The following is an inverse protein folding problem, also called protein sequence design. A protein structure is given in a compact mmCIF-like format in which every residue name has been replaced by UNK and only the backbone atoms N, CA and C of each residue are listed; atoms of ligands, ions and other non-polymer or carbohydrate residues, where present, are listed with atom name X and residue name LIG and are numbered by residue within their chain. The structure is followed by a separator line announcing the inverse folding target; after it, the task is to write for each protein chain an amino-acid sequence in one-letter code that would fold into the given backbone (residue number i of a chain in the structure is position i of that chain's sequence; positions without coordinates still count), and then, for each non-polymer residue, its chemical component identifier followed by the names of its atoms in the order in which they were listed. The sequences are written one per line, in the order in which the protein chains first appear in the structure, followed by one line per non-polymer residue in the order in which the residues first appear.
data_IF_409349125603
#
_entry.id   IF_409349125603
#
_cell.length_a   1.000
_cell.length_b   1.000
_cell.length_c   1.000
_cell.angle_alpha   90.00
_cell.angle_beta   90.00
_cell.angle_gamma   90.00
#
_symmetry.space_group_name_H-M   'P 1'
#
loop_
_entity.id
_entity.type
_entity.pdbx_description
1 polymer ?
#
# COMPACT_ATOMS: atom_id res chain seq x y z
N UNK A 1 6.03 31.49 -32.21
CA UNK A 1 6.08 31.31 -30.28
C UNK A 1 5.72 29.27 -30.15
N UNK A 2 6.47 28.80 -30.40
CA UNK A 2 6.72 26.98 -30.25
C UNK A 2 7.27 26.66 -29.21
N UNK A 3 6.23 26.44 -28.22
CA UNK A 3 7.03 25.81 -26.95
C UNK A 3 5.60 25.01 -26.46
N UNK A 4 6.17 23.72 -26.49
CA UNK A 4 5.64 22.24 -25.86
C UNK A 4 5.38 20.75 -26.46
N UNK A 5 6.62 20.41 -27.25
CA UNK A 5 6.51 18.83 -28.05
C UNK A 5 7.72 18.70 -27.15
N UNK A 6 8.39 18.68 -26.30
CA UNK A 6 9.22 18.06 -25.61
C UNK A 6 9.92 17.25 -24.11
N UNK A 7 8.64 17.35 -23.39
CA UNK A 7 8.99 16.86 -22.24
C UNK A 7 8.43 15.52 -21.72
N UNK A 8 7.66 15.01 -22.83
CA UNK A 8 6.81 13.54 -22.31
C UNK A 8 7.69 12.51 -23.51
N UNK A 9 8.42 12.15 -23.54
CA UNK A 9 9.11 11.15 -24.15
C UNK A 9 10.46 10.66 -23.38
N UNK A 10 10.65 11.59 -22.19
CA UNK A 10 11.76 10.55 -22.03
C UNK A 10 11.56 9.74 -20.39
N UNK A 11 9.96 10.05 -20.18
CA UNK A 11 9.03 8.86 -18.86
C UNK A 11 9.03 7.62 -19.26
N UNK A 12 9.45 7.62 -20.86
CA UNK A 12 8.76 5.87 -21.07
C UNK A 12 10.09 5.10 -20.78
N UNK A 13 11.23 5.46 -21.38
CA UNK A 13 12.55 4.69 -21.39
C UNK A 13 13.21 3.92 -20.05
N UNK A 14 12.61 4.02 -18.69
CA UNK A 14 13.32 4.04 -17.30
C UNK A 14 12.42 2.61 -16.96
N UNK A 15 11.19 2.15 -17.63
CA UNK A 15 10.49 1.21 -16.73
C UNK A 15 10.07 0.06 -17.82
N UNK A 16 11.41 -0.52 -18.27
CA UNK A 16 11.09 -2.29 -18.89
C UNK A 16 11.85 -3.20 -17.56
N UNK A 17 10.91 -2.99 -16.88
CA UNK A 17 10.76 -4.65 -16.11
C UNK A 17 10.94 -5.81 -16.14
N UNK A 18 11.04 -6.24 -17.91
CA UNK A 18 11.31 -7.23 -18.12
C UNK A 18 12.77 -7.59 -18.57
N UNK A 19 13.87 -6.73 -18.30
CA UNK A 19 15.04 -6.86 -19.11
C UNK A 19 16.06 -7.36 -18.36
N UNK A 20 15.55 -7.63 -17.04
CA UNK A 20 16.37 -8.00 -16.17
C UNK A 20 15.89 -9.20 -14.86
N UNK A 21 15.34 -10.21 -15.35
CA UNK A 21 15.00 -11.52 -15.37
C UNK A 21 16.64 -12.29 -15.61
N UNK A 22 17.28 -11.95 -14.14
CA UNK A 22 18.22 -13.68 -13.79
C UNK A 22 18.32 -14.54 -13.90
N UNK A 23 18.04 -16.16 -14.71
CA UNK A 23 17.76 -16.94 -14.71
C UNK A 23 17.98 -18.09 -13.54
N UNK A 24 17.73 -17.43 -12.24
CA UNK A 24 17.68 -18.63 -11.29
C UNK A 24 17.20 -18.36 -9.91
N UNK A 25 15.62 -17.75 -10.30
CA UNK A 25 15.37 -18.36 -8.78
C UNK A 25 13.92 -18.35 -9.04
N UNK A 26 13.08 -19.37 -8.79
CA UNK A 26 11.62 -18.90 -8.77
C UNK A 26 10.58 -18.15 -8.32
N UNK A 27 10.19 -17.62 -9.16
CA UNK A 27 9.09 -16.72 -8.80
C UNK A 27 8.46 -15.38 -7.32
N UNK A 28 9.80 -14.94 -6.93
CA UNK A 28 9.60 -14.13 -5.49
C UNK A 28 9.76 -12.47 -6.38
N UNK A 29 8.96 -12.01 -6.82
CA UNK A 29 8.52 -10.32 -6.99
C UNK A 29 9.45 -9.83 -5.76
N UNK A 30 10.54 -9.22 -6.33
CA UNK A 30 11.07 -8.38 -4.75
C UNK A 30 10.09 -6.87 -4.18
N UNK A 31 8.92 -6.75 -4.61
CA UNK A 31 7.92 -5.80 -4.07
C UNK A 31 7.59 -6.53 -3.18
N UNK A 32 6.68 -7.52 -3.36
CA UNK A 32 6.12 -8.48 -2.49
C UNK A 32 7.20 -8.71 -1.28
N UNK A 33 8.35 -9.32 -1.25
CA UNK A 33 9.59 -9.71 -0.14
C UNK A 33 9.45 -8.08 0.30
N UNK A 34 9.81 -7.03 0.33
CA UNK A 34 9.99 -5.75 0.39
C UNK A 34 8.62 -5.41 1.93
N UNK A 35 7.29 -6.10 1.35
CA UNK A 35 6.27 -5.17 1.79
C UNK A 35 6.31 -6.52 3.21
N UNK A 36 6.41 -7.57 2.96
CA UNK A 36 6.86 -8.82 3.64
C UNK A 36 7.63 -8.40 5.20
N UNK A 37 8.80 -8.26 4.74
CA UNK A 37 9.98 -7.48 5.33
C UNK A 37 9.56 -6.53 6.49
N UNK A 38 8.70 -5.47 5.87
CA UNK A 38 8.11 -4.28 6.53
C UNK A 38 7.21 -4.66 7.55
N UNK A 39 6.39 -5.65 6.59
CA UNK A 39 4.76 -5.92 7.84
C UNK A 39 5.51 -6.45 8.93
N UNK A 40 6.54 -7.60 8.83
CA UNK A 40 6.85 -8.36 10.22
C UNK A 40 7.88 -7.50 10.92
N UNK A 41 8.09 -6.45 10.35
CA UNK A 41 9.27 -5.71 11.32
C UNK A 41 8.43 -5.08 11.73
N UNK A 42 7.01 -4.40 11.51
CA UNK A 42 5.72 -3.66 11.81
C UNK A 42 5.01 -4.28 13.42
N UNK A 43 4.62 -5.70 13.20
CA UNK A 43 4.21 -6.85 14.09
C UNK A 43 5.59 -6.97 15.23
N UNK A 44 6.69 -7.36 14.92
CA UNK A 44 7.70 -7.20 15.74
C UNK A 44 7.87 -6.41 16.80
N UNK A 45 7.74 -4.86 16.23
CA UNK A 45 7.87 -3.72 16.98
C UNK A 45 6.64 -3.50 18.06
N UNK A 46 5.52 -4.01 17.97
CA UNK A 46 3.90 -3.73 18.19
C UNK A 46 4.71 -3.56 20.04
N UNK A 47 4.79 -4.27 20.35
CA UNK A 47 4.93 -4.64 21.71
C UNK A 47 6.52 -4.64 22.40
N UNK A 48 7.54 -3.45 21.64
CA UNK A 48 8.52 -2.90 22.23
C UNK A 48 8.14 -1.73 23.24
N UNK A 49 8.66 -1.17 24.03
CA UNK A 49 8.88 0.35 24.71
C UNK A 49 8.27 0.95 23.60
N UNK A 50 7.10 1.98 24.08
CA UNK A 50 6.38 3.29 23.21
C UNK A 50 7.85 4.11 23.29
N UNK A 51 8.10 4.74 24.41
CA UNK A 51 9.60 5.53 24.49
C UNK A 51 11.09 5.21 23.65
N UNK A 52 11.09 3.92 22.78
CA UNK A 52 11.78 3.59 21.81
C UNK A 52 11.48 3.27 20.68
N UNK A 53 10.44 2.89 20.51
CA UNK A 53 10.06 2.75 19.78
C UNK A 53 8.62 3.68 18.72
N UNK A 54 9.13 4.18 17.71
CA UNK A 54 7.35 5.30 16.88
C UNK A 54 6.68 4.12 16.65
N UNK A 55 6.95 3.27 16.16
CA UNK A 55 5.92 2.31 15.73
C UNK A 55 5.25 1.58 16.82
N UNK A 56 5.80 1.01 17.87
CA UNK A 56 4.89 0.79 19.12
C UNK A 56 4.29 1.87 19.41
N UNK A 57 4.65 3.13 19.69
CA UNK A 57 3.71 4.80 20.10
C UNK A 57 2.70 4.64 19.50
N UNK A 58 2.96 4.20 18.02
CA UNK A 58 1.18 4.50 17.19
C UNK A 58 0.28 3.21 17.25
N UNK A 59 0.60 1.83 17.60
CA UNK A 59 -0.39 1.42 18.34
C UNK A 59 -0.52 1.61 19.09
N UNK A 60 0.01 2.37 20.59
CA UNK A 60 -0.84 2.44 21.78
C UNK A 60 -1.72 3.78 21.33
N UNK A 61 -1.33 5.19 20.33
CA UNK A 61 -1.69 6.31 20.50
C UNK A 61 -2.97 5.67 19.58
N UNK A 62 -3.27 4.48 18.59
CA UNK A 62 -4.60 3.85 18.27
C UNK A 62 -5.01 3.94 16.78
N UNK A 63 -5.97 3.62 16.01
CA UNK A 63 -5.98 3.30 15.22
C UNK A 63 -6.40 4.80 14.72
N UNK A 64 -7.17 5.70 15.47
CA UNK A 64 -7.30 7.26 14.68
C UNK A 64 -6.16 8.12 14.46
N UNK A 65 -5.23 8.00 15.22
CA UNK A 65 -3.80 8.09 15.00
C UNK A 65 -3.13 7.91 14.16
N UNK A 66 -3.00 6.18 13.72
CA UNK A 66 -2.35 5.82 12.31
C UNK A 66 -2.97 6.45 10.93
N UNK A 67 -4.41 6.19 11.34
CA UNK A 67 -5.20 6.98 10.28
C UNK A 67 -4.83 8.65 9.85
N UNK A 68 -4.34 9.08 10.69
CA UNK A 68 -4.50 10.46 10.32
C UNK A 68 -3.00 10.87 10.30
N UNK A 69 -2.00 10.03 10.64
CA UNK A 69 -0.56 9.68 10.42
C UNK A 69 -0.83 9.04 8.51
N UNK A 70 -1.17 8.19 7.85
CA UNK A 70 -1.43 7.78 6.53
C UNK A 70 -1.80 9.29 5.74
N UNK A 71 -3.21 9.93 6.48
CA UNK A 71 -4.00 11.09 5.29
C UNK A 71 -2.70 12.36 5.23
N UNK A 72 -1.51 12.46 6.44
CA UNK A 72 -0.76 13.33 5.68
C UNK A 72 0.10 13.27 4.95
N UNK A 73 0.83 12.03 5.16
CA UNK A 73 2.01 11.26 4.31
C UNK A 73 1.39 11.43 2.69
N UNK A 74 0.23 11.16 2.40
CA UNK A 74 -0.28 10.84 1.11
C UNK A 74 -1.06 11.98 0.66
N UNK A 75 -1.28 12.52 1.88
CA UNK A 75 -1.33 14.72 1.02
C UNK A 75 0.19 15.21 0.37
N UNK A 76 1.51 14.44 1.16
CA UNK A 76 2.79 15.05 0.70
C UNK A 76 2.74 14.86 0.18
N UNK A 77 2.57 13.04 -0.59
CA UNK A 77 3.46 13.10 -2.25
C UNK A 77 2.13 13.37 -3.28
N UNK A 78 1.03 13.66 -3.03
CA UNK A 78 0.38 14.86 -3.52
C UNK A 78 0.58 16.39 -4.44
N UNK A 79 1.00 16.65 -3.03
CA UNK A 79 1.81 17.75 -2.77
C UNK A 79 3.20 17.92 -4.37
N UNK A 80 3.90 16.96 -3.58
CA UNK A 80 5.38 16.77 -4.23
C UNK A 80 5.32 16.54 -5.75
N UNK A 81 4.34 15.53 -6.01
CA UNK A 81 4.36 14.99 -7.02
C UNK A 81 3.45 16.32 -8.14
N UNK A 82 2.84 17.27 -7.39
CA UNK A 82 2.49 18.60 -8.59
C UNK A 82 3.75 19.14 -8.67
N UNK A 83 4.52 19.48 -7.98
CA UNK A 83 6.01 20.47 -7.92
C UNK A 83 6.67 19.30 -8.65
N UNK A 84 6.36 18.10 -9.65
CA UNK A 84 7.36 17.53 -9.87
C UNK A 84 8.64 17.26 -8.99
N UNK A 85 8.51 16.81 -7.89
CA UNK A 85 9.86 16.43 -7.11
C UNK A 85 9.84 15.33 -6.88
N UNK A 86 10.56 14.74 -7.85
CA UNK A 86 10.78 13.03 -7.96
C UNK A 86 11.36 12.57 -6.67
N UNK A 87 12.63 13.78 -5.67
CA UNK A 87 13.16 12.37 -4.96
C UNK A 87 12.15 12.60 -3.55
N UNK A 88 11.34 13.84 -3.09
CA UNK A 88 10.10 14.18 -1.83
C UNK A 88 9.10 12.82 -2.37
N UNK A 89 8.81 12.63 -3.42
CA UNK A 89 7.46 11.74 -4.07
C UNK A 89 8.13 10.10 -4.06
N UNK A 90 9.36 10.07 -4.08
CA UNK A 90 9.94 8.79 -3.37
C UNK A 90 10.21 8.20 -1.80
N UNK A 91 10.36 9.13 -1.39
CA UNK A 91 10.19 9.28 0.13
C UNK A 91 9.00 9.37 1.46
N UNK A 92 8.16 10.02 0.67
CA UNK A 92 7.01 10.04 0.77
C UNK A 92 5.58 8.96 0.78
N UNK A 93 5.93 8.46 -0.38
CA UNK A 93 5.52 7.04 -1.21
C UNK A 93 6.08 6.02 -0.52
N UNK A 94 6.77 6.06 0.47
CA UNK A 94 7.81 5.03 1.05
C UNK A 94 6.72 5.06 2.88
N UNK A 95 6.58 6.23 3.07
CA UNK A 95 6.16 6.70 4.77
C UNK A 95 4.04 6.17 4.32
N UNK A 96 3.84 6.68 3.13
CA UNK A 96 2.48 6.29 2.88
C UNK A 96 2.49 4.63 3.06
N UNK A 97 3.51 3.66 2.32
CA UNK A 97 3.60 2.15 2.72
C UNK A 97 3.85 1.93 4.05
N UNK A 98 4.83 2.70 4.86
CA UNK A 98 4.87 2.53 6.40
C UNK A 98 3.91 2.36 7.20
N UNK A 99 3.06 3.79 6.70
CA UNK A 99 1.65 3.88 7.88
C UNK A 99 0.28 3.21 7.09
N UNK A 100 0.34 2.92 6.31
CA UNK A 100 -0.16 1.91 5.64
C UNK A 100 -0.17 0.28 6.17
N UNK A 101 0.69 -0.27 6.17
CA UNK A 101 1.59 -1.50 6.75
C UNK A 101 1.02 -1.72 8.22
N UNK A 102 1.31 -0.50 9.12
CA UNK A 102 0.76 -0.48 10.23
C UNK A 102 -0.39 -0.67 10.53
N UNK A 103 -1.44 0.27 9.69
CA UNK A 103 -2.78 0.21 9.63
C UNK A 103 -3.48 -1.65 9.73
N UNK A 104 -2.78 -2.05 8.53
CA UNK A 104 -2.89 -3.67 8.32
C UNK A 104 -2.62 -4.50 9.55
N UNK A 105 -1.77 -4.41 9.92
CA UNK A 105 -1.26 -4.81 11.08
C UNK A 105 -2.01 -4.76 12.40
N UNK A 106 -2.73 -3.78 12.76
CA UNK A 106 -3.78 -3.16 13.53
C UNK A 106 -5.27 -3.97 13.24
N UNK A 107 -5.60 -4.04 11.73
CA UNK A 107 -7.18 -4.46 11.35
C UNK A 107 -6.55 -6.21 11.42
N UNK A 108 -5.38 -6.78 10.98
CA UNK A 108 -4.88 -7.95 10.98
C UNK A 108 -4.93 -8.57 9.30
N UNK A 109 -4.66 -7.44 8.27
CA UNK A 109 -4.77 -8.12 7.12
C UNK A 109 -3.39 -8.21 7.22
N UNK A 110 -3.32 -9.00 6.47
CA UNK A 110 -2.05 -9.51 5.97
C UNK A 110 -1.52 -8.86 4.28
N UNK A 111 -0.44 -8.32 4.27
CA UNK A 111 -0.01 -8.05 2.71
C UNK A 111 -0.69 -8.64 1.43
N UNK A 112 -0.43 -10.28 1.58
CA UNK A 112 -0.70 -11.04 0.98
C UNK A 112 -2.53 -11.10 0.37
N UNK A 113 -3.18 -10.71 1.52
CA UNK A 113 -4.99 -10.22 1.16
C UNK A 113 -5.05 -9.35 0.23
N UNK A 114 -4.49 -8.25 0.42
CA UNK A 114 -4.18 -6.89 -0.31
C UNK A 114 -3.89 -7.15 -2.39
N UNK A 115 -2.54 -8.10 -1.79
CA UNK A 115 -1.95 -8.61 -3.15
C UNK A 115 -3.17 -9.10 -4.22
N UNK A 116 -3.84 -10.40 -3.19
CA UNK A 116 -4.59 -11.06 -3.59
C UNK A 116 -5.92 -10.02 -4.42
N UNK A 117 -6.39 -9.24 -3.59
CA UNK A 117 -7.47 -8.11 -4.26
C UNK A 117 -6.84 -7.84 -5.28
N UNK A 118 -6.24 -6.65 -5.27
CA UNK A 118 -5.31 -6.28 -6.57
C UNK A 118 -4.99 -7.12 -7.63
N UNK A 119 -4.23 -8.53 -7.22
CA UNK A 119 -4.45 -9.58 -8.88
C UNK A 119 -5.75 -9.85 -9.33
N UNK A 120 -7.06 -10.01 -8.23
CA UNK A 120 -8.24 -10.42 -8.94
C UNK A 120 -8.99 -8.99 -9.34
N UNK A 121 -8.80 -8.07 -8.78
CA UNK A 121 -9.07 -6.88 -9.72
C UNK A 121 -8.70 -6.45 -11.60
N UNK A 122 -7.15 -7.11 -11.55
CA UNK A 122 -6.28 -6.95 -12.55
C UNK A 122 -7.33 -7.55 -13.61
N UNK A 123 -7.25 -8.81 -12.90
CA UNK A 123 -7.64 -9.93 -13.98
C UNK A 123 -9.04 -9.90 -14.52
N UNK A 124 -10.19 -9.05 -13.54
CA UNK A 124 -11.58 -9.06 -13.59
C UNK A 124 -11.63 -7.23 -14.65
N UNK A 125 -10.95 -6.88 -14.26
CA UNK A 125 -11.28 -5.40 -14.94
C UNK A 125 -10.07 -4.94 -16.06
N UNK A 126 -9.03 -5.44 -15.49
CA UNK A 126 -7.91 -4.44 -15.76
C UNK A 126 -7.27 -3.38 -15.15
N UNK A 127 -6.16 -2.80 -15.20
CA UNK A 127 -5.27 -2.33 -14.30
C UNK A 127 -6.18 -0.71 -13.95
N UNK A 128 -6.85 -0.42 -15.07
CA UNK A 128 -7.26 0.97 -15.74
C UNK A 128 -8.92 1.25 -15.32
N UNK A 129 -9.73 0.08 -14.68
CA UNK A 129 -10.91 0.26 -14.36
C UNK A 129 -11.37 0.22 -12.93
N UNK A 130 -12.10 1.54 -12.75
CA UNK A 130 -12.53 1.94 -11.50
C UNK A 130 -13.59 0.73 -11.24
N UNK A 131 -13.79 0.05 -10.14
CA UNK A 131 -14.70 -1.05 -9.78
C UNK A 131 -16.07 0.07 -10.04
N UNK A 132 -17.03 -0.57 -10.23
CA UNK A 132 -18.66 -0.09 -10.35
C UNK A 132 -19.12 -0.17 -9.03
N UNK A 133 -19.35 1.61 -8.59
CA UNK A 133 -19.99 1.55 -7.00
C UNK A 133 -20.76 0.92 -6.52
N UNK A 134 -21.79 -0.61 -7.55
CA UNK A 134 -22.52 -1.47 -7.20
C UNK A 134 -21.72 -3.12 -6.57
N UNK A 135 -20.42 -3.10 -7.37
CA UNK A 135 -19.73 -4.11 -7.09
C UNK A 135 -18.63 -3.97 -5.36
N UNK A 136 -18.48 -2.77 -5.16
CA UNK A 136 -17.91 -2.35 -3.99
C UNK A 136 -18.78 -2.60 -2.83
N UNK A 137 -20.59 -1.74 -2.83
CA UNK A 137 -20.92 -2.31 -2.21
C UNK A 137 -21.74 -3.82 -1.89
N UNK A 138 -21.81 -4.74 -2.95
CA UNK A 138 -21.42 -6.36 -2.70
C UNK A 138 -20.36 -6.74 -1.72
N UNK A 139 -19.34 -6.44 -1.88
CA UNK A 139 -18.01 -6.90 -1.42
C UNK A 139 -18.31 -6.36 0.21
N UNK A 140 -18.82 -5.51 0.72
CA UNK A 140 -18.42 -4.62 1.77
C UNK A 140 -20.00 -5.76 2.37
N UNK A 141 -21.10 -5.64 1.88
CA UNK A 141 -22.02 -6.54 2.59
C UNK A 141 -21.59 -8.23 2.98
N UNK A 142 -20.84 -8.39 1.83
CA UNK A 142 -20.45 -10.03 2.23
C UNK A 142 -19.29 -10.37 3.46
N UNK A 143 -18.25 -9.28 3.56
CA UNK A 143 -17.48 -9.13 4.72
C UNK A 143 -18.23 -8.58 6.10
N UNK A 144 -19.23 -7.92 6.06
CA UNK A 144 -19.69 -7.81 7.37
C UNK A 144 -21.06 -9.26 7.47
N UNK A 145 -21.40 -9.73 7.12
CA UNK A 145 -21.80 -11.29 6.95
C UNK A 145 -20.93 -12.14 7.44
N UNK A 146 -19.53 -11.93 7.05
CA UNK A 146 -18.74 -13.42 7.28
C UNK A 146 -18.09 -12.89 8.81
N UNK A 147 -18.37 -11.03 9.50
CA UNK A 147 -17.87 -10.95 10.73
C UNK A 147 -19.15 -11.40 11.64
N UNK A 148 -19.97 -10.96 11.22
CA UNK A 148 -21.42 -11.47 11.97
C UNK A 148 -21.48 -13.17 12.39
N UNK A 149 -20.97 -13.86 11.55
CA UNK A 149 -20.82 -15.09 11.53
C UNK A 149 -20.03 -15.97 12.44
N UNK A 150 -19.06 -14.87 12.41
CA UNK A 150 -17.64 -15.21 13.81
C UNK A 150 -17.92 -15.46 15.17
N UNK A 151 -18.88 -14.35 15.74
CA UNK A 151 -19.49 -13.76 16.84
C UNK A 151 -20.06 -14.82 17.26
N UNK A 152 -21.23 -15.51 16.68
CA UNK A 152 -22.18 -16.46 16.85
C UNK A 152 -21.56 -17.97 17.02
N UNK A 153 -20.66 -18.04 17.30
CA UNK A 153 -19.70 -19.57 17.51
C UNK A 153 -18.88 -19.52 18.72
N UNK A 154 -19.12 -18.17 19.76
CA UNK A 154 -18.54 -18.49 20.47
C UNK A 154 -19.56 -18.09 21.71
#
# INVERSE_FOLDING_TARGET
MNFARGATRRIRESYDCTSRLRPEAPGICWMTDSIERLYTSVLAARDRDPALSRTSKLFRDGVQKMAKKLLEEAIEVGLDAVQMNREAVILESADVLYHLTVIWAECGVAPRDVFGEVDRRERLYGIAEKLPKQALAAHTRRLSSLATRRKSVS
#
